data_IF_309491651187
#
_entry.id   IF_309491651187
#
_cell.length_a   1.000
_cell.length_b   1.000
_cell.length_c   1.000
_cell.angle_alpha   90.00
_cell.angle_beta   90.00
_cell.angle_gamma   90.00
#
_symmetry.space_group_name_H-M   'P 1'
#
loop_
_entity.id
_entity.type
_entity.pdbx_description
1 polymer ?
#
# COMPACT_ATOMS: atom_id res chain seq x y z
N UNK A 1 29.14 69.11 -67.19
CA UNK A 1 29.90 68.07 -66.86
C UNK A 1 30.28 66.93 -65.74
N UNK A 2 30.04 66.09 -65.78
CA UNK A 2 30.42 64.74 -64.21
C UNK A 2 29.65 64.96 -63.24
N UNK A 3 28.34 64.15 -64.26
CA UNK A 3 27.93 63.50 -62.57
C UNK A 3 28.04 62.40 -61.94
N UNK A 4 28.20 62.60 -60.37
CA UNK A 4 28.44 61.27 -59.50
C UNK A 4 26.64 60.50 -59.09
N UNK A 5 26.55 59.48 -59.49
CA UNK A 5 25.33 58.73 -59.10
C UNK A 5 25.93 58.05 -57.98
N UNK A 6 24.83 58.41 -56.84
CA UNK A 6 24.62 58.15 -55.34
C UNK A 6 24.33 56.55 -55.94
N UNK A 7 24.97 55.51 -54.88
CA UNK A 7 24.07 54.03 -55.08
C UNK A 7 23.62 53.77 -53.70
N UNK A 8 22.04 53.59 -53.13
CA UNK A 8 21.48 53.32 -52.06
C UNK A 8 21.88 51.72 -51.67
N UNK A 9 22.63 52.15 -50.52
CA UNK A 9 22.99 50.53 -49.50
C UNK A 9 21.50 49.76 -48.93
N UNK A 10 21.80 48.65 -49.12
CA UNK A 10 20.91 47.52 -48.97
C UNK A 10 21.17 47.48 -47.32
N UNK A 11 20.22 47.87 -46.62
CA UNK A 11 20.35 47.15 -45.14
C UNK A 11 19.71 45.99 -44.44
N UNK A 12 20.48 45.01 -44.87
CA UNK A 12 20.10 43.57 -44.33
C UNK A 12 19.47 43.62 -43.06
N UNK A 13 18.22 43.40 -43.01
CA UNK A 13 17.56 43.32 -41.35
C UNK A 13 17.51 41.72 -41.25
N UNK A 14 18.49 41.23 -40.24
CA UNK A 14 18.35 40.31 -39.04
C UNK A 14 17.40 39.68 -38.73
N UNK A 15 16.59 39.32 -39.14
CA UNK A 15 15.52 39.12 -37.67
C UNK A 15 15.85 37.60 -37.13
N UNK A 16 16.17 37.73 -35.99
CA UNK A 16 16.51 37.06 -35.16
C UNK A 16 15.27 35.97 -34.56
N UNK A 17 14.77 34.73 -34.79
CA UNK A 17 14.12 33.78 -34.38
C UNK A 17 14.41 33.32 -33.11
N UNK A 18 14.08 34.14 -32.23
CA UNK A 18 13.47 33.29 -30.62
C UNK A 18 13.26 32.43 -30.61
N UNK A 19 13.32 31.18 -30.73
CA UNK A 19 12.31 29.87 -30.25
C UNK A 19 11.73 29.68 -29.31
N UNK A 20 10.48 29.60 -28.85
CA UNK A 20 10.21 29.61 -27.38
C UNK A 20 10.87 28.25 -26.99
N UNK A 21 11.27 28.37 -25.25
CA UNK A 21 11.57 27.21 -24.68
C UNK A 21 10.68 26.17 -24.66
N UNK A 22 9.95 25.02 -25.24
CA UNK A 22 9.07 24.43 -24.82
C UNK A 22 9.16 24.03 -23.49
N UNK A 23 8.23 24.30 -23.12
CA UNK A 23 8.32 23.89 -21.29
C UNK A 23 7.63 22.19 -21.50
N UNK A 24 8.94 21.58 -21.08
CA UNK A 24 8.23 20.05 -21.12
C UNK A 24 7.36 20.02 -20.23
N UNK A 25 5.96 20.00 -20.80
CA UNK A 25 5.18 18.91 -19.37
C UNK A 25 5.25 17.73 -19.00
N UNK A 26 5.53 17.33 -17.95
CA UNK A 26 6.07 16.40 -17.30
C UNK A 26 4.46 15.52 -17.10
N UNK A 27 4.59 14.35 -18.49
CA UNK A 27 3.90 13.90 -18.49
C UNK A 27 3.00 12.81 -17.32
N UNK A 28 2.28 13.15 -16.46
CA UNK A 28 2.05 12.51 -15.69
C UNK A 28 0.87 11.90 -16.18
N UNK A 29 1.07 10.04 -15.78
CA UNK A 29 0.62 9.25 -16.41
C UNK A 29 -1.10 9.28 -15.61
N UNK A 30 -1.85 8.14 -16.74
CA UNK A 30 -3.15 8.56 -15.95
C UNK A 30 -3.61 7.82 -14.52
N UNK A 31 -4.31 8.03 -13.85
CA UNK A 31 -4.65 7.36 -12.87
C UNK A 31 -4.94 6.04 -13.24
N UNK A 32 -4.16 4.72 -11.89
CA UNK A 32 -4.15 3.86 -12.33
C UNK A 32 -4.71 3.00 -10.84
N UNK A 33 -5.87 2.07 -11.10
CA UNK A 33 -6.16 1.05 -10.00
C UNK A 33 -5.41 -0.16 -10.18
N UNK A 34 -4.85 -0.88 -9.43
CA UNK A 34 -4.60 -2.41 -9.55
C UNK A 34 -5.19 -3.14 -8.60
N UNK A 35 -5.96 -3.97 -8.73
CA UNK A 35 -6.50 -4.62 -7.90
C UNK A 35 -5.58 -5.97 -7.40
N UNK A 36 -5.73 -6.34 -6.08
CA UNK A 36 -5.00 -7.24 -5.36
C UNK A 36 -5.27 -8.79 -6.30
N UNK A 37 -4.57 -9.46 -6.56
CA UNK A 37 -4.88 -10.98 -7.17
C UNK A 37 -4.80 -11.53 -5.85
N UNK A 38 -6.19 -11.93 -5.40
CA UNK A 38 -6.26 -12.61 -4.00
C UNK A 38 -6.17 -14.33 -4.08
N UNK A 39 -5.65 -14.76 -5.48
CA UNK A 39 -5.51 -16.19 -5.57
C UNK A 39 -4.03 -16.20 -5.46
N UNK A 40 -3.21 -15.35 -5.36
CA UNK A 40 -1.94 -15.22 -4.89
C UNK A 40 -1.24 -14.25 -3.98
N UNK A 41 -2.15 -13.56 -3.35
CA UNK A 41 -1.93 -12.88 -1.91
C UNK A 41 -2.05 -13.78 -1.13
N UNK A 42 -1.93 -13.84 0.64
CA UNK A 42 -2.10 -14.11 1.87
C UNK A 42 -2.19 -12.69 2.55
N UNK A 43 -2.98 -12.95 3.77
CA UNK A 43 -2.84 -12.16 4.70
C UNK A 43 -2.93 -12.98 5.86
N UNK A 44 -1.85 -13.34 6.31
CA UNK A 44 -1.73 -13.99 8.29
C UNK A 44 -0.97 -13.22 8.98
N UNK A 45 -1.57 -13.53 10.34
CA UNK A 45 -0.87 -12.59 11.64
C UNK A 45 -0.29 -14.17 12.15
N UNK A 46 0.38 -13.48 13.30
CA UNK A 46 0.93 -14.61 14.81
C UNK A 46 0.98 -14.02 15.95
N UNK A 47 0.44 -14.20 16.88
CA UNK A 47 0.76 -14.12 18.40
C UNK A 47 0.61 -15.35 18.85
N UNK A 48 1.40 -14.89 20.18
CA UNK A 48 2.18 -15.39 21.27
C UNK A 48 1.13 -15.57 22.80
N UNK A 49 0.62 -16.67 23.27
CA UNK A 49 0.18 -16.70 24.58
C UNK A 49 1.55 -16.57 25.47
N UNK A 50 1.44 -16.17 26.61
CA UNK A 50 2.01 -15.89 27.77
C UNK A 50 2.71 -16.65 28.06
N UNK A 51 2.60 -18.25 28.23
CA UNK A 51 3.42 -19.48 28.07
C UNK A 51 4.08 -19.94 26.77
N UNK A 52 4.04 -18.86 26.14
CA UNK A 52 4.98 -19.39 24.89
C UNK A 52 4.25 -19.74 23.60
N UNK A 53 3.50 -20.65 24.02
CA UNK A 53 2.73 -21.16 22.28
C UNK A 53 2.44 -20.12 21.28
N UNK A 54 2.82 -20.09 20.26
CA UNK A 54 2.68 -19.04 18.80
C UNK A 54 1.53 -20.15 18.31
N UNK A 55 0.40 -18.91 18.11
CA UNK A 55 -0.84 -19.23 17.51
C UNK A 55 -0.76 -18.35 16.23
N UNK A 56 -0.88 -18.99 15.05
CA UNK A 56 -1.02 -18.46 13.85
C UNK A 56 -2.55 -18.61 13.05
N UNK A 57 -2.97 -17.90 12.07
CA UNK A 57 -4.16 -17.51 11.44
C UNK A 57 -4.23 -16.42 10.03
N UNK A 58 -5.00 -16.57 9.25
CA UNK A 58 -5.43 -16.04 8.26
C UNK A 58 -6.66 -15.02 8.44
N UNK A 59 -6.56 -14.27 7.15
CA UNK A 59 -7.93 -13.68 6.47
C UNK A 59 -7.76 -14.21 5.19
N UNK A 60 -8.58 -15.70 4.84
CA UNK A 60 -8.80 -15.61 4.00
C UNK A 60 -9.95 -14.99 2.90
N UNK A 61 -10.90 -14.04 3.32
CA UNK A 61 -11.55 -13.19 2.73
C UNK A 61 -10.88 -11.60 3.04
N UNK A 62 -10.54 -11.27 1.69
CA UNK A 62 -10.47 -10.20 1.94
C UNK A 62 -10.66 -9.49 0.36
N UNK A 63 -10.09 -7.42 0.11
CA UNK A 63 -10.03 -7.24 -0.86
C UNK A 63 -9.18 -5.88 -0.67
N UNK A 64 -8.38 -5.80 -1.83
CA UNK A 64 -7.32 -4.75 -2.10
C UNK A 64 -7.12 -3.96 -3.26
N UNK A 65 -6.62 -3.23 -3.32
CA UNK A 65 -5.72 -2.37 -4.67
C UNK A 65 -4.76 -1.21 -4.44
N UNK A 66 -3.90 -1.04 -5.33
CA UNK A 66 -3.16 0.13 -5.42
C UNK A 66 -3.70 0.78 -6.00
N UNK A 67 -3.35 1.71 -5.34
CA UNK A 67 -3.77 3.44 -6.45
C UNK A 67 -2.51 4.05 -6.60
N UNK A 68 -2.61 4.54 -7.80
CA UNK A 68 -1.37 5.10 -8.84
C UNK A 68 -1.81 6.70 -9.17
N UNK A 69 -1.46 7.54 -8.31
CA UNK A 69 -1.64 9.22 -8.61
C UNK A 69 -1.29 9.00 -10.19
N UNK A 70 -1.28 10.64 -10.65
CA UNK A 70 -0.49 11.25 -12.20
C UNK A 70 0.98 11.49 -11.83
N UNK A 71 0.83 11.80 -10.19
CA UNK A 71 2.25 11.59 -10.39
C UNK A 71 3.14 10.67 -10.05
N UNK A 72 2.81 9.65 -10.38
CA UNK A 72 3.30 8.02 -10.46
C UNK A 72 3.15 7.46 -8.56
N UNK A 73 2.93 7.94 -7.76
CA UNK A 73 2.98 8.05 -6.16
C UNK A 73 1.47 6.97 -6.23
N UNK A 74 1.70 5.85 -5.15
CA UNK A 74 1.32 4.64 -4.57
C UNK A 74 0.70 4.91 -3.39
N UNK A 75 -0.49 4.26 -3.29
CA UNK A 75 -1.54 4.34 -1.94
C UNK A 75 -1.99 2.85 -2.28
N UNK A 76 -1.58 2.49 -0.89
CA UNK A 76 -2.76 1.18 -0.97
C UNK A 76 -4.03 0.88 0.20
N UNK A 77 -4.88 0.23 -0.10
CA UNK A 77 -5.91 0.18 0.38
C UNK A 77 -6.23 -1.35 0.15
N UNK A 78 -6.41 -1.73 1.67
CA UNK A 78 -6.66 -3.33 2.10
C UNK A 78 -8.10 -3.25 2.97
N UNK A 79 -8.98 -3.79 2.75
CA UNK A 79 -10.15 -4.49 3.42
C UNK A 79 -10.34 -6.19 4.20
N UNK A 80 -9.92 -6.87 5.30
CA UNK A 80 -10.14 -7.79 5.53
C UNK A 80 -11.42 -8.32 6.23
N UNK A 81 -11.97 -9.32 5.65
CA UNK A 81 -12.96 -9.64 6.59
C UNK A 81 -13.11 -10.24 7.80
N UNK A 82 -13.23 -9.98 8.96
CA UNK A 82 -12.74 -10.59 10.24
C UNK A 82 -13.67 -11.52 10.43
N UNK A 83 -15.47 -11.66 10.09
CA UNK A 83 -15.98 -12.82 10.62
C UNK A 83 -15.07 -14.20 9.46
N UNK A 84 -14.77 -13.99 8.77
CA UNK A 84 -14.21 -15.28 8.06
C UNK A 84 -12.61 -15.62 8.80
N UNK A 85 -12.16 -14.79 9.59
CA UNK A 85 -10.49 -14.96 9.97
C UNK A 85 -10.74 -16.14 10.52
N UNK A 86 -9.48 -16.89 10.46
CA UNK A 86 -9.49 -17.98 11.08
C UNK A 86 -7.82 -18.62 12.02
N UNK A 87 -7.66 -19.19 13.11
CA UNK A 87 -6.72 -19.62 14.00
C UNK A 87 -6.05 -20.92 13.21
N UNK A 88 -5.45 -21.62 13.37
CA UNK A 88 -4.64 -22.72 12.51
C UNK A 88 -4.74 -23.62 13.28
N UNK A 89 -5.98 -24.86 13.00
CA UNK A 89 -5.78 -26.17 13.97
C UNK A 89 -6.45 -26.09 15.32
N UNK A 90 -7.08 -24.54 15.66
CA UNK A 90 -7.88 -24.01 16.47
C UNK A 90 -9.40 -23.53 16.51
N UNK A 91 -10.40 -24.56 15.91
CA UNK A 91 -11.66 -23.67 15.64
C UNK A 91 -12.40 -23.65 17.19
N UNK A 92 -11.77 -23.91 17.83
CA UNK A 92 -12.29 -22.75 19.30
C UNK A 92 -11.71 -21.29 19.65
N UNK A 93 -10.63 -21.54 19.20
CA UNK A 93 -10.16 -20.04 19.67
C UNK A 93 -10.44 -19.42 17.89
N UNK A 94 -10.46 -19.54 17.19
CA UNK A 94 -11.37 -19.15 16.08
C UNK A 94 -12.68 -18.11 16.65
N UNK A 95 -13.58 -19.35 17.10
CA UNK A 95 -15.20 -18.57 17.83
C UNK A 95 -14.57 -17.40 18.40
N UNK A 96 -13.96 -17.59 19.74
CA UNK A 96 -13.61 -16.86 20.86
C UNK A 96 -12.95 -15.65 19.65
N UNK A 97 -11.82 -15.68 18.98
CA UNK A 97 -11.23 -14.41 18.58
C UNK A 97 -12.68 -13.35 17.40
N UNK A 98 -13.21 -14.35 17.15
CA UNK A 98 -14.66 -13.02 16.64
C UNK A 98 -15.20 -13.05 17.86
N UNK A 99 -15.67 -13.20 18.82
CA UNK A 99 -16.50 -13.05 19.89
C UNK A 99 -15.99 -11.82 20.10
N UNK A 100 -17.21 -11.14 21.34
CA UNK A 100 -17.38 -9.34 21.35
C UNK A 100 -15.79 -9.24 22.25
N UNK A 101 -14.83 -9.71 22.68
CA UNK A 101 -13.86 -9.46 23.92
C UNK A 101 -12.54 -9.24 22.72
N UNK A 102 -12.83 -9.66 21.38
CA UNK A 102 -12.09 -9.75 20.53
C UNK A 102 -12.10 -8.43 19.29
N UNK A 103 -12.68 -9.01 18.28
CA UNK A 103 -12.86 -8.72 17.01
C UNK A 103 -14.42 -8.13 16.71
N UNK A 104 -15.04 -8.61 17.69
CA UNK A 104 -16.82 -8.77 17.82
C UNK A 104 -16.98 -8.01 16.31
N UNK A 105 -17.22 -9.58 16.09
CA UNK A 105 -17.26 -9.30 14.22
C UNK A 105 -18.84 -9.17 14.16
N UNK A 106 -19.67 -9.49 14.86
CA UNK A 106 -21.23 -9.10 14.82
C UNK A 106 -21.69 -7.19 14.36
N UNK A 107 -20.58 -6.63 15.03
CA UNK A 107 -20.83 -5.23 15.10
C UNK A 107 -19.47 -4.77 14.05
N UNK A 108 -18.49 -5.31 14.03
CA UNK A 108 -16.93 -4.70 13.56
C UNK A 108 -16.88 -5.70 12.29
N UNK A 109 -17.38 -6.12 11.08
CA UNK A 109 -17.05 -7.26 10.56
C UNK A 109 -15.93 -6.73 9.49
N UNK A 110 -15.25 -5.63 9.37
CA UNK A 110 -14.56 -5.43 8.31
C UNK A 110 -12.83 -4.73 9.50
N UNK A 111 -12.15 -4.96 9.16
CA UNK A 111 -10.85 -4.31 9.28
C UNK A 111 -9.88 -3.42 8.09
N UNK A 112 -9.34 -2.53 8.43
CA UNK A 112 -9.37 -1.77 6.83
C UNK A 112 -7.56 -1.05 7.32
N UNK A 113 -7.05 -0.96 5.96
CA UNK A 113 -5.99 -0.52 6.49
C UNK A 113 -5.67 0.93 4.65
N UNK A 114 -5.11 1.94 5.45
CA UNK A 114 -5.17 2.73 4.34
C UNK A 114 -3.22 3.13 4.35
N UNK A 115 -3.07 3.13 3.78
CA UNK A 115 -1.59 3.64 3.60
C UNK A 115 -1.60 5.22 3.29
N UNK A 116 -0.44 5.93 3.88
CA UNK A 116 0.05 6.91 3.25
C UNK A 116 0.44 6.88 2.00
N UNK A 117 0.99 7.79 0.92
CA UNK A 117 1.19 7.57 -0.13
C UNK A 117 2.97 7.24 -0.12
N UNK A 118 3.21 6.67 -0.68
CA UNK A 118 4.92 6.12 -0.82
C UNK A 118 5.10 6.27 -3.07
N UNK A 119 6.81 6.20 -2.66
CA UNK A 119 7.35 6.36 -3.99
C UNK A 119 7.73 4.51 -4.39
N UNK A 120 7.65 4.15 -5.63
CA UNK A 120 7.57 3.06 -6.28
C UNK A 120 9.52 2.22 -5.61
N UNK A 121 10.05 3.35 -5.50
CA UNK A 121 11.54 2.86 -4.86
C UNK A 121 10.98 2.31 -3.32
N UNK A 122 9.92 1.95 -2.61
CA UNK A 122 9.47 1.80 -1.30
C UNK A 122 9.67 0.07 -1.90
N UNK A 123 9.27 -0.40 -2.70
CA UNK A 123 8.59 -1.70 -3.72
C UNK A 123 10.23 -2.16 -3.84
N UNK A 124 11.24 -1.46 -4.48
CA UNK A 124 12.35 -2.32 -5.03
C UNK A 124 12.95 -2.30 -3.67
N UNK A 125 13.29 -1.27 -2.59
CA UNK A 125 14.69 -1.13 -1.57
C UNK A 125 14.09 -1.58 -0.42
N UNK A 126 12.41 -1.73 -0.29
CA UNK A 126 12.18 -2.10 0.97
C UNK A 126 12.23 -0.81 1.69
N UNK A 127 11.51 -0.61 2.88
CA UNK A 127 11.59 0.41 3.81
C UNK A 127 10.26 0.06 4.64
N UNK A 128 9.91 1.42 5.59
CA UNK A 128 8.68 1.73 6.35
C UNK A 128 7.49 2.28 5.28
N UNK A 129 6.52 1.67 5.02
CA UNK A 129 5.04 1.82 4.97
C UNK A 129 4.50 2.32 6.05
N UNK A 130 3.59 3.77 6.11
CA UNK A 130 2.95 4.34 7.18
C UNK A 130 1.65 4.23 6.28
N UNK A 131 1.02 4.42 7.80
CA UNK A 131 -0.68 4.32 7.25
C UNK A 131 -1.48 4.31 8.48
N UNK A 132 -3.23 4.07 8.27
CA UNK A 132 -3.80 4.22 9.50
C UNK A 132 -4.44 2.83 8.93
N UNK A 133 -4.90 1.82 10.36
CA UNK A 133 -5.28 0.70 10.71
C UNK A 133 -6.57 1.19 11.40
N UNK A 134 -7.96 0.76 10.76
CA UNK A 134 -9.18 1.32 11.44
C UNK A 134 -9.48 -0.45 11.75
N UNK A 135 -9.39 -0.82 12.78
CA UNK A 135 -10.25 -1.94 13.53
C UNK A 135 -11.14 -2.29 14.91
N UNK A 136 -12.46 -2.89 14.90
CA UNK A 136 -13.44 -2.55 15.58
C UNK A 136 -14.20 -0.79 15.98
N UNK A 137 -14.11 -0.35 14.69
CA UNK A 137 -14.36 1.39 15.15
C UNK A 137 -13.21 2.28 15.73
N UNK A 138 -12.18 1.60 16.30
CA UNK A 138 -10.82 2.76 16.57
C UNK A 138 -9.90 2.99 15.41
N UNK A 139 -9.35 3.69 15.11
CA UNK A 139 -8.40 3.90 14.17
C UNK A 139 -6.87 4.57 14.89
N UNK A 140 -6.32 3.55 14.26
CA UNK A 140 -4.81 3.93 14.66
C UNK A 140 -3.56 3.98 13.55
N UNK A 141 -2.43 4.97 13.87
CA UNK A 141 -1.27 5.03 12.93
C UNK A 141 -0.57 3.72 12.98
N UNK A 142 0.07 3.23 12.16
CA UNK A 142 0.66 1.96 11.72
C UNK A 142 1.87 1.88 10.55
N UNK A 143 2.90 1.10 11.17
CA UNK A 143 4.04 1.29 10.23
C UNK A 143 4.06 0.02 9.88
N UNK A 144 4.47 -0.61 8.93
CA UNK A 144 4.86 -1.71 8.24
C UNK A 144 6.18 -1.97 7.71
N UNK A 145 6.94 -2.85 7.65
CA UNK A 145 8.36 -3.05 7.26
C UNK A 145 7.54 -3.90 5.45
N UNK A 146 8.35 -2.76 4.90
CA UNK A 146 8.07 -3.65 3.57
C UNK A 146 9.76 -4.61 2.99
N UNK A 147 9.71 -5.71 2.83
CA UNK A 147 10.80 -6.14 2.39
C UNK A 147 11.50 -5.67 0.58
N UNK A 148 12.58 -5.43 0.37
CA UNK A 148 13.28 -5.19 -1.00
C UNK A 148 12.72 -6.48 -1.87
N UNK A 149 12.31 -5.77 -3.04
CA UNK A 149 11.73 -6.98 -4.09
C UNK A 149 12.76 -7.74 -4.46
N UNK A 150 12.57 -8.89 -5.24
CA UNK A 150 13.15 -10.06 -5.83
C UNK A 150 13.28 -9.82 -6.87
N UNK A 151 12.52 -9.30 -7.43
CA UNK A 151 12.40 -8.85 -8.77
C UNK A 151 11.83 -8.10 -9.51
N UNK A 152 12.59 -7.33 -10.75
CA UNK A 152 12.14 -5.83 -11.25
C UNK A 152 10.90 -5.60 -11.09
N UNK A 153 9.89 -6.44 -11.83
CA UNK A 153 7.65 -5.88 -11.10
C UNK A 153 7.41 -6.46 -9.85
N UNK A 154 7.20 -5.57 -8.90
CA UNK A 154 7.36 -6.19 -7.58
C UNK A 154 5.75 -5.73 -7.50
N UNK A 155 4.97 -7.01 -7.27
CA UNK A 155 3.59 -7.23 -7.01
C UNK A 155 3.11 -7.98 -8.43
N UNK A 156 3.63 -7.99 -9.31
CA UNK A 156 3.30 -8.90 -11.08
C UNK A 156 4.04 -9.97 -10.80
N UNK A 157 5.64 -9.61 -10.90
CA UNK A 157 6.37 -10.52 -11.22
C UNK A 157 7.27 -11.63 -10.00
N UNK A 158 6.64 -10.55 -8.60
CA UNK A 158 7.24 -11.42 -7.20
C UNK A 158 6.21 -10.72 -6.23
N UNK A 159 6.20 -11.04 -5.37
CA UNK A 159 5.51 -10.98 -4.02
C UNK A 159 5.89 -9.45 -3.70
N UNK A 160 5.04 -8.96 -2.86
CA UNK A 160 5.34 -7.48 -2.33
C UNK A 160 5.08 -8.63 -0.65
N UNK A 161 5.88 -8.07 -0.24
CA UNK A 161 6.17 -8.67 1.55
C UNK A 161 5.97 -7.65 1.98
N UNK A 162 5.22 -7.81 3.17
CA UNK A 162 4.98 -6.87 4.35
C UNK A 162 4.92 -6.86 5.55
N UNK A 163 5.40 -6.32 6.45
CA UNK A 163 5.11 -7.13 7.91
C UNK A 163 4.81 -5.92 9.15
N UNK A 164 4.50 -6.46 9.90
CA UNK A 164 4.08 -4.99 11.10
C UNK A 164 3.88 -6.11 12.57
N UNK A 165 3.79 -5.11 13.78
CA UNK A 165 3.13 -5.39 14.71
C UNK A 165 2.29 -4.39 15.62
N UNK A 166 1.66 -4.96 15.40
CA UNK A 166 0.33 -4.19 16.20
C UNK A 166 -0.21 -4.64 17.58
N UNK A 167 -0.26 -3.29 18.26
CA UNK A 167 -0.76 -3.84 19.69
C UNK A 167 -2.20 -3.76 19.59
N UNK A 168 -2.79 -5.07 20.18
CA UNK A 168 -4.40 -5.44 20.03
C UNK A 168 -5.07 -4.92 21.04
N UNK A 169 -4.68 -4.25 22.38
CA UNK A 169 -5.33 -3.11 23.26
C UNK A 169 -5.52 -2.01 22.89
N UNK A 170 -4.72 -1.18 21.81
CA UNK A 170 -5.04 0.31 21.02
C UNK A 170 -6.66 -0.03 20.71
N UNK A 171 -6.60 -0.95 20.00
CA UNK A 171 -7.93 -1.55 19.37
C UNK A 171 -9.27 -1.57 20.22
N UNK A 172 -9.09 -1.45 21.66
CA UNK A 172 -10.15 -2.52 22.43
C UNK A 172 -10.12 -3.68 22.83
N UNK A 173 -9.14 -4.86 22.25
CA UNK A 173 -9.32 -5.98 22.53
C UNK A 173 -8.65 -6.75 23.69
N UNK A 174 -8.89 -6.14 24.92
CA UNK A 174 -8.77 -6.73 26.26
C UNK A 174 -8.68 -7.48 26.94
N UNK A 175 -9.43 -8.28 25.73
CA UNK A 175 -9.92 -9.64 26.33
C UNK A 175 -8.82 -11.05 26.58
N UNK A 176 -8.84 -11.54 27.64
CA UNK A 176 -7.94 -12.71 27.90
C UNK A 176 -6.12 -12.16 27.99
N UNK A 177 -5.55 -10.86 28.66
CA UNK A 177 -4.50 -9.94 28.92
C UNK A 177 -3.83 -11.27 29.52
N UNK A 178 -4.45 -12.00 30.55
CA UNK A 178 -3.36 -13.01 31.43
C UNK A 178 -2.93 -14.09 30.59
N UNK A 179 -3.68 -14.47 29.19
CA UNK A 179 -3.50 -15.21 28.58
C UNK A 179 -2.78 -15.34 27.14
N UNK A 180 -2.97 -14.04 26.71
CA UNK A 180 -2.76 -13.90 25.43
C UNK A 180 -1.93 -12.85 25.33
N UNK A 181 -0.86 -12.61 24.80
CA UNK A 181 -0.14 -11.55 24.30
C UNK A 181 -0.38 -10.33 23.50
N UNK A 182 -0.30 -9.20 24.14
CA UNK A 182 -0.88 -7.90 23.29
C UNK A 182 -0.01 -7.71 21.83
N UNK A 183 0.59 -7.98 21.48
CA UNK A 183 1.46 -8.04 20.22
C UNK A 183 1.09 -9.01 19.10
N UNK A 184 0.20 -8.66 18.27
CA UNK A 184 -0.18 -9.16 16.97
C UNK A 184 0.66 -9.08 15.86
N UNK A 185 1.32 -9.19 15.48
CA UNK A 185 2.38 -9.65 14.49
C UNK A 185 1.48 -10.16 12.73
N UNK A 186 1.51 -9.04 11.72
CA UNK A 186 0.88 -9.25 10.88
C UNK A 186 1.74 -9.75 9.64
N UNK A 187 1.55 -10.52 8.93
CA UNK A 187 2.47 -10.80 7.44
C UNK A 187 1.51 -10.52 6.35
N UNK A 188 1.87 -9.86 5.09
CA UNK A 188 1.25 -10.07 3.80
C UNK A 188 1.99 -9.93 2.92
N UNK A 189 1.83 -11.08 1.79
CA UNK A 189 2.05 -11.23 0.48
C UNK A 189 1.29 -11.03 -0.30
N UNK A 190 1.63 -10.04 -1.69
CA UNK A 190 0.64 -9.19 -1.92
C UNK A 190 0.88 -9.51 -3.22
N UNK A 191 0.01 -9.98 -4.74
CA UNK A 191 0.67 -9.90 -5.95
C UNK A 191 -0.63 -8.95 -6.26
N UNK A 192 -0.78 -8.22 -7.59
CA UNK A 192 -1.70 -7.39 -8.03
C UNK A 192 -2.03 -8.22 -9.25
N UNK A 193 -3.01 -7.83 -9.64
CA UNK A 193 -4.15 -8.44 -11.26
C UNK A 193 -2.88 -6.95 -12.36
N UNK A 194 -2.32 -7.70 -12.92
CA UNK A 194 -1.61 -6.59 -14.00
C UNK A 194 -2.51 -6.14 -14.57
N UNK A 195 -2.32 -4.78 -14.55
CA UNK A 195 -3.08 -4.02 -15.52
C UNK A 195 -3.78 -4.20 -16.46
N UNK A 196 -4.79 -4.49 -16.99
CA UNK A 196 -5.50 -5.42 -18.08
C UNK A 196 -5.28 -4.60 -18.92
N UNK A 197 -4.51 -5.09 -20.44
CA UNK A 197 -4.69 -4.67 -22.01
C UNK A 197 -6.68 -4.27 -22.19
#
# INVERSE_FOLDING_TARGET
MRGSRLLPGLALLAATLVAPAGAAAAQGGAPQTLPFDTTHSRVAFHLRTRWGQRLQGDFPAYAGEVRIGADGRREVWVRLDSARMEIDGHPRYTRWARGPEFFDVARFPGIEFRSETYDDALLRDGGALHGTLTMRGESRPVRFEVAPATCDQPGIGCDVVAGGVVDRTDFGMDGWRVAIGDAVRFELRVRTKGGGE
#
